data_IF_014683787960
#
_entry.id   IF_014683787960
#
_cell.length_a   1.000
_cell.length_b   1.000
_cell.length_c   1.000
_cell.angle_alpha   90.00
_cell.angle_beta   90.00
_cell.angle_gamma   90.00
#
_symmetry.space_group_name_H-M   'P 1'
#
loop_
_entity.id
_entity.type
_entity.pdbx_description
1 polymer ?
#
# COMPACT_ATOMS: atom_id res chain seq x y z
N UNK A 1 -18.06 14.06 -24.12
CA UNK A 1 -16.89 14.27 -24.73
C UNK A 1 -16.42 12.87 -24.52
N UNK A 2 -15.89 12.60 -25.76
CA UNK A 2 -15.36 11.06 -25.81
C UNK A 2 -13.92 11.17 -25.47
N UNK A 3 -13.54 10.54 -24.29
CA UNK A 3 -12.76 10.68 -23.23
C UNK A 3 -11.95 8.99 -23.57
N UNK A 4 -11.16 8.85 -24.27
CA UNK A 4 -10.37 7.47 -24.44
C UNK A 4 -9.41 6.97 -23.86
N UNK A 5 -8.51 8.08 -22.75
CA UNK A 5 -7.99 7.21 -21.77
C UNK A 5 -7.58 8.38 -21.11
N UNK A 6 -6.99 8.05 -20.24
CA UNK A 6 -5.88 9.05 -18.92
C UNK A 6 -4.51 8.24 -18.92
N UNK A 7 -3.91 9.48 -18.70
CA UNK A 7 -2.58 9.18 -18.50
C UNK A 7 -1.71 9.91 -17.27
N UNK A 8 -0.92 9.75 -16.39
CA UNK A 8 -0.38 10.16 -15.66
C UNK A 8 0.78 10.03 -15.38
N UNK A 9 1.93 11.26 -14.95
CA UNK A 9 3.05 11.22 -14.98
C UNK A 9 3.94 11.91 -13.58
N UNK A 10 4.95 11.39 -13.00
CA UNK A 10 5.19 12.14 -11.96
C UNK A 10 6.13 13.70 -12.24
N UNK A 11 6.75 14.19 -11.51
CA UNK A 11 7.37 15.52 -11.82
C UNK A 11 8.14 15.80 -12.86
N UNK A 12 8.30 16.82 -13.52
CA UNK A 12 8.95 16.98 -15.05
C UNK A 12 8.43 15.88 -15.91
N UNK A 13 7.70 14.95 -16.17
CA UNK A 13 7.37 13.76 -16.67
C UNK A 13 7.78 12.44 -16.59
N UNK A 14 8.44 12.60 -15.20
CA UNK A 14 8.83 11.00 -14.88
C UNK A 14 7.96 9.77 -14.71
N UNK A 15 8.22 8.66 -14.61
CA UNK A 15 7.57 7.79 -13.91
C UNK A 15 7.11 8.25 -13.02
N UNK A 16 5.88 7.13 -12.96
CA UNK A 16 4.70 7.40 -11.44
C UNK A 16 5.66 6.91 -10.51
N UNK A 17 5.33 7.09 -9.10
CA UNK A 17 6.19 6.86 -7.88
C UNK A 17 5.93 5.08 -8.11
N UNK A 18 7.20 4.67 -7.55
CA UNK A 18 7.01 3.00 -7.34
C UNK A 18 5.54 2.54 -6.48
N UNK A 19 5.64 3.37 -6.10
CA UNK A 19 4.02 2.97 -4.91
C UNK A 19 2.62 3.32 -5.54
N UNK A 20 2.33 3.93 -6.70
CA UNK A 20 0.99 4.23 -7.81
C UNK A 20 1.18 3.60 -8.38
N UNK A 21 -0.29 3.59 -8.94
CA UNK A 21 -1.00 2.95 -10.67
C UNK A 21 -2.19 3.47 -10.72
N UNK A 22 -2.28 3.92 -11.90
CA UNK A 22 -3.20 4.74 -12.91
C UNK A 22 -3.99 3.38 -13.72
N UNK A 23 -5.50 3.19 -12.87
CA UNK A 23 -6.30 2.83 -13.87
C UNK A 23 -6.81 4.07 -15.38
N UNK A 24 -6.39 3.79 -16.42
CA UNK A 24 -6.14 4.79 -17.75
C UNK A 24 -7.71 4.39 -18.24
N UNK A 25 -8.37 3.70 -17.61
CA UNK A 25 -9.91 3.39 -18.30
C UNK A 25 -10.81 4.57 -17.34
N UNK A 26 -10.88 4.05 -15.67
CA UNK A 26 -11.34 4.84 -14.47
C UNK A 26 -11.06 5.86 -14.52
N UNK A 27 -9.60 6.18 -14.72
CA UNK A 27 -9.13 7.79 -14.10
C UNK A 27 -8.98 7.18 -12.48
N UNK A 28 -8.49 6.40 -12.41
CA UNK A 28 -8.31 6.14 -10.73
C UNK A 28 -7.01 5.82 -10.35
N UNK A 29 -6.61 6.85 -9.18
CA UNK A 29 -5.01 6.42 -9.00
C UNK A 29 -5.14 5.85 -7.55
N UNK A 30 -4.18 4.63 -7.19
CA UNK A 30 -4.23 3.66 -6.10
C UNK A 30 -2.88 3.57 -5.99
N UNK A 31 -2.46 3.70 -4.86
CA UNK A 31 -1.22 2.97 -4.47
C UNK A 31 -1.12 2.56 -2.52
N UNK A 32 -0.12 2.37 -2.90
CA UNK A 32 0.61 1.70 -1.10
C UNK A 32 1.71 2.34 -0.61
N UNK A 33 2.18 3.61 -0.30
CA UNK A 33 3.34 3.75 0.00
C UNK A 33 3.88 3.30 1.44
N UNK A 34 5.40 3.23 1.30
CA UNK A 34 6.36 2.95 2.06
C UNK A 34 6.58 4.04 3.09
N UNK A 35 7.59 3.71 3.83
CA UNK A 35 8.27 4.84 4.32
C UNK A 35 9.52 5.63 3.55
N UNK A 36 9.74 4.99 2.23
CA UNK A 36 10.66 5.99 1.40
C UNK A 36 9.79 6.80 0.69
N UNK A 37 8.38 7.27 0.71
CA UNK A 37 7.83 7.76 0.50
C UNK A 37 7.35 8.66 0.78
N UNK A 38 7.14 8.46 1.97
CA UNK A 38 7.21 10.09 3.08
C UNK A 38 7.36 11.32 1.94
N UNK A 39 6.47 12.17 2.25
CA UNK A 39 6.74 13.55 1.35
C UNK A 39 5.49 14.11 0.82
N UNK A 40 5.89 15.03 0.09
CA UNK A 40 5.53 15.76 -0.80
C UNK A 40 5.60 15.31 -2.24
N UNK A 41 4.78 14.63 -3.58
CA UNK A 41 5.23 14.45 -5.02
C UNK A 41 3.79 15.14 -5.47
N UNK A 42 4.31 15.57 -6.66
CA UNK A 42 3.48 16.43 -7.83
C UNK A 42 3.14 15.06 -8.65
N UNK A 43 2.03 15.21 -9.00
CA UNK A 43 1.06 14.35 -10.22
C UNK A 43 0.66 15.37 -11.41
N UNK A 44 0.89 14.89 -12.65
CA UNK A 44 0.57 15.64 -13.74
C UNK A 44 -0.53 14.44 -14.02
N UNK A 45 -1.60 14.99 -14.12
CA UNK A 45 -2.50 13.85 -15.21
C UNK A 45 -3.13 14.54 -16.51
N UNK A 46 -3.29 13.88 -17.73
CA UNK A 46 -4.05 13.69 -19.03
C UNK A 46 -5.00 13.16 -19.15
N UNK A 47 -6.28 14.07 -19.68
CA UNK A 47 -7.41 13.06 -20.05
C UNK A 47 -6.84 13.16 -22.02
N UNK A 48 -6.25 12.19 -22.34
CA UNK A 48 -6.47 12.23 -23.78
C UNK A 48 -8.15 11.51 -24.39
N UNK A 49 -8.09 12.38 -25.72
CA UNK A 49 -9.39 11.98 -26.28
C UNK A 49 -9.00 13.39 -27.67
N UNK A 50 -10.44 13.58 -28.11
CA UNK A 50 -10.36 14.34 -29.06
C UNK A 50 -10.13 15.43 -28.76
N UNK A 51 -10.72 16.21 -27.68
CA UNK A 51 -9.74 17.66 -26.81
C UNK A 51 -8.88 17.01 -25.81
N UNK A 52 -7.88 17.25 -25.56
CA UNK A 52 -7.29 17.09 -24.31
C UNK A 52 -7.06 18.01 -23.05
N UNK A 53 -6.98 17.55 -22.04
CA UNK A 53 -6.81 18.32 -20.44
C UNK A 53 -5.67 17.78 -20.04
N UNK A 54 -5.05 18.80 -19.24
CA UNK A 54 -3.90 18.65 -18.21
C UNK A 54 -4.34 19.47 -17.05
N UNK A 55 -3.14 18.71 -16.12
CA UNK A 55 -3.99 19.52 -14.53
C UNK A 55 -3.20 18.66 -13.43
N UNK A 56 -2.39 19.00 -12.26
CA UNK A 56 -1.11 18.90 -11.74
C UNK A 56 -1.73 19.07 -10.52
N UNK A 57 -1.76 17.67 -9.46
CA UNK A 57 -2.06 18.68 -8.16
C UNK A 57 -0.72 17.89 -7.46
N UNK A 58 -1.01 18.15 -5.72
CA UNK A 58 0.25 17.01 -4.89
C UNK A 58 -0.54 16.13 -4.32
N UNK A 59 0.56 15.17 -3.90
CA UNK A 59 0.27 14.09 -2.93
C UNK A 59 0.97 14.11 -1.79
N UNK A 60 0.84 14.79 -0.53
CA UNK A 60 1.63 14.36 0.51
C UNK A 60 0.82 12.70 1.59
N UNK A 61 2.31 12.11 1.41
CA UNK A 61 2.27 10.92 2.07
C UNK A 61 2.88 11.36 3.59
N UNK A 62 2.11 11.29 4.17
CA UNK A 62 2.27 11.22 6.36
C UNK A 62 3.08 10.27 6.37
N UNK A 63 3.63 10.51 7.48
CA UNK A 63 3.75 9.19 8.45
C UNK A 63 2.74 8.71 9.40
N UNK A 64 2.47 7.63 9.33
CA UNK A 64 1.75 6.85 10.13
C UNK A 64 2.26 6.60 11.01
N UNK A 65 1.90 6.45 12.28
CA UNK A 65 2.18 5.63 13.45
C UNK A 65 2.08 4.07 13.28
N UNK A 66 2.76 3.22 13.06
CA UNK A 66 2.79 1.80 12.92
C UNK A 66 1.55 1.71 14.10
N UNK A 67 1.96 1.77 15.09
CA UNK A 67 0.97 1.36 16.03
C UNK A 67 -0.63 2.01 16.31
N UNK A 68 -0.51 3.23 15.65
CA UNK A 68 -1.94 3.51 15.22
C UNK A 68 -2.60 2.91 14.65
N UNK A 69 -3.00 1.45 14.69
CA UNK A 69 -4.41 0.62 14.35
C UNK A 69 -5.41 1.05 14.59
N UNK A 70 -6.62 1.26 14.49
CA UNK A 70 -7.90 1.77 15.11
C UNK A 70 -7.94 1.80 16.60
N UNK A 71 -7.41 2.87 17.78
CA UNK A 71 -7.70 2.77 18.79
C UNK A 71 -8.32 2.09 19.72
N UNK A 72 -8.07 0.98 19.96
CA UNK A 72 -9.03 0.89 21.19
C UNK A 72 -8.87 1.44 22.38
N UNK A 73 -10.36 1.54 23.03
CA UNK A 73 -10.30 2.56 24.09
C UNK A 73 -8.90 2.55 25.00
N UNK A 74 -8.92 3.89 25.59
CA UNK A 74 -7.96 3.63 26.60
C UNK A 74 -8.02 2.36 27.95
N UNK A 75 -6.63 2.12 27.85
CA UNK A 75 -6.25 0.75 28.79
C UNK A 75 -6.82 -0.37 28.43
N UNK A 76 -7.50 -0.27 26.75
CA UNK A 76 -7.60 -1.86 26.35
C UNK A 76 -6.54 -2.34 25.46
N UNK A 77 -5.76 -3.24 25.47
CA UNK A 77 -4.49 -3.50 24.74
C UNK A 77 -5.58 -4.50 23.42
N UNK A 78 -5.22 -3.99 22.70
CA UNK A 78 -5.56 -4.43 21.49
C UNK A 78 -5.02 -5.57 20.79
N UNK A 79 -5.91 -6.67 20.23
CA UNK A 79 -5.48 -7.92 19.70
C UNK A 79 -4.82 -7.42 18.26
N UNK A 80 -3.83 -7.95 17.90
CA UNK A 80 -3.08 -7.95 16.52
C UNK A 80 -2.98 -9.07 15.87
N UNK A 81 -3.22 -9.03 15.07
CA UNK A 81 -2.84 -10.13 13.85
C UNK A 81 -1.97 -9.37 12.82
N UNK A 82 -1.39 -10.58 12.33
CA UNK A 82 0.23 -9.86 10.90
C UNK A 82 0.38 -11.11 10.68
N UNK A 83 0.39 -11.15 9.19
CA UNK A 83 0.66 -11.83 8.27
C UNK A 83 2.48 -11.33 7.74
N UNK A 84 3.20 -12.26 7.65
CA UNK A 84 4.39 -12.10 7.36
C UNK A 84 4.74 -12.60 6.08
N UNK A 85 5.42 -12.02 4.71
CA UNK A 85 5.66 -12.67 3.58
C UNK A 85 6.71 -12.19 3.25
N UNK A 86 7.49 -13.41 2.51
CA UNK A 86 8.87 -13.40 2.40
C UNK A 86 9.12 -12.55 0.93
N UNK A 87 9.11 -11.17 1.01
CA UNK A 87 9.11 -10.29 0.36
C UNK A 87 10.01 -8.85 0.83
N UNK A 88 10.35 -7.96 -0.33
CA UNK A 88 10.98 -6.30 0.25
C UNK A 88 9.50 -5.25 -0.31
N UNK A 89 9.69 -4.59 0.78
CA UNK A 89 8.64 -3.03 0.23
C UNK A 89 9.52 -3.21 -1.21
N UNK A 90 10.33 -2.62 -1.64
CA UNK A 90 11.04 -2.25 -2.67
C UNK A 90 10.92 -2.58 -3.97
N UNK A 91 11.14 -4.15 -4.11
CA UNK A 91 11.46 -5.58 -4.55
C UNK A 91 9.70 -5.67 -5.15
N UNK A 92 8.17 -5.00 -4.41
CA UNK A 92 7.37 -5.30 -4.69
C UNK A 92 6.75 -4.28 -5.99
N UNK A 93 6.44 -4.36 -6.78
CA UNK A 93 5.68 -3.52 -8.00
C UNK A 93 4.31 -2.66 -7.24
N UNK A 94 4.29 -1.49 -7.25
CA UNK A 94 2.92 -1.19 -7.24
C UNK A 94 1.38 -2.13 -7.44
N UNK A 95 1.32 -2.58 -8.12
CA UNK A 95 0.53 -3.95 -8.37
C UNK A 95 0.28 -4.64 -7.45
N UNK A 96 1.23 -5.69 -7.04
CA UNK A 96 1.59 -6.33 -6.20
C UNK A 96 0.95 -5.89 -4.65
N UNK A 97 1.90 -4.72 -4.52
CA UNK A 97 1.67 -4.17 -2.95
C UNK A 97 -0.41 -4.12 -3.03
N UNK A 98 -0.75 -3.50 -4.62
CA UNK A 98 -2.80 -3.34 -4.32
C UNK A 98 -3.35 -4.56 -4.02
N UNK A 99 -2.34 -5.69 -4.38
CA UNK A 99 -3.11 -6.68 -5.24
C UNK A 99 -3.28 -7.56 -3.92
N UNK A 100 -2.01 -7.32 -3.67
CA UNK A 100 -1.59 -7.96 -1.71
C UNK A 100 -2.81 -7.50 -1.22
N UNK A 101 -3.33 -6.67 -0.55
CA UNK A 101 -4.26 -6.11 0.37
C UNK A 101 -5.37 -6.02 -0.33
N UNK A 102 -5.66 -5.52 -1.37
CA UNK A 102 -7.50 -6.29 -2.20
C UNK A 102 -7.78 -7.99 -1.91
N UNK A 103 -6.46 -8.70 -2.06
CA UNK A 103 -6.59 -10.33 -1.81
C UNK A 103 -7.05 -10.55 0.03
N UNK A 104 -6.39 -10.21 0.57
CA UNK A 104 -6.45 -10.23 1.83
C UNK A 104 -7.60 -9.94 2.06
N UNK A 105 -7.85 -8.44 2.04
CA UNK A 105 -8.88 -8.00 2.55
C UNK A 105 -10.03 -8.50 2.55
N UNK A 106 -9.95 -8.79 1.20
CA UNK A 106 -11.63 -9.83 0.34
C UNK A 106 -11.80 -10.97 1.00
N UNK A 107 -10.60 -11.63 1.66
CA UNK A 107 -10.39 -13.16 2.31
C UNK A 107 -10.58 -12.79 3.94
N UNK A 108 -10.62 -12.11 4.54
CA UNK A 108 -11.07 -11.35 5.55
C UNK A 108 -12.66 -10.96 6.37
N UNK A 109 -13.07 -10.16 4.77
CA UNK A 109 -14.25 -9.48 4.62
C UNK A 109 -13.67 -8.12 5.45
N UNK A 110 -12.65 -7.71 5.51
CA UNK A 110 -12.76 -6.59 6.15
C UNK A 110 -12.45 -5.29 5.09
N UNK A 111 -12.42 -3.92 4.97
CA UNK A 111 -11.65 -2.80 4.47
C UNK A 111 -10.37 -2.68 4.48
N UNK A 112 -9.74 -2.39 3.00
CA UNK A 112 -8.63 -2.20 2.82
C UNK A 112 -7.63 -0.68 3.48
N UNK A 113 -8.81 -0.32 4.22
CA UNK A 113 -8.25 0.54 5.59
C UNK A 113 -8.12 0.59 6.83
N UNK A 114 -8.47 -0.84 7.14
CA UNK A 114 -8.33 -1.80 8.42
C UNK A 114 -6.71 -2.76 8.30
N UNK A 115 -6.40 -2.37 7.01
CA UNK A 115 -5.19 -3.59 6.68
C UNK A 115 -3.73 -2.19 6.82
N UNK A 116 -2.81 -2.62 7.47
CA UNK A 116 -1.64 -2.12 7.31
C UNK A 116 -0.33 -2.64 6.77
N UNK A 117 0.07 -2.68 5.34
CA UNK A 117 1.74 -3.08 5.18
C UNK A 117 2.55 -2.20 5.28
N UNK A 118 3.52 -3.00 5.89
CA UNK A 118 4.76 -2.36 6.50
C UNK A 118 6.07 -3.49 6.26
N UNK A 119 7.09 -2.27 6.71
CA UNK A 119 8.66 -3.75 6.34
C UNK A 119 9.12 -3.65 7.74
N UNK A 120 7.75 -4.17 8.78
CA UNK A 120 8.04 -4.73 10.42
C UNK A 120 8.00 -6.08 9.90
N UNK A 121 8.75 -6.78 10.62
CA UNK A 121 8.83 -7.73 10.80
C UNK A 121 7.88 -8.43 11.23
N UNK A 122 7.56 -10.06 11.66
CA UNK A 122 6.77 -11.03 12.89
C UNK A 122 6.83 -10.08 14.33
N UNK A 123 6.11 -10.22 14.82
CA UNK A 123 6.55 -9.55 16.40
C UNK A 123 7.08 -10.79 17.12
N UNK A 124 7.86 -11.12 17.99
CA UNK A 124 8.37 -12.18 18.65
C UNK A 124 7.35 -13.34 19.23
N UNK A 125 7.92 -14.21 19.39
CA UNK A 125 6.94 -15.05 19.48
C UNK A 125 6.52 -14.95 21.18
N UNK A 126 7.11 -14.34 22.00
CA UNK A 126 7.55 -14.12 23.77
C UNK A 126 5.71 -13.25 23.42
N UNK A 127 5.64 -12.45 22.59
CA UNK A 127 4.63 -11.54 22.77
C UNK A 127 3.53 -11.98 21.63
N UNK A 128 3.37 -13.26 21.10
CA UNK A 128 2.09 -13.59 20.29
C UNK A 128 1.65 -15.03 20.91
N UNK A 129 -0.17 -15.19 21.02
CA UNK A 129 -1.03 -15.67 21.91
C UNK A 129 -1.07 -16.61 20.93
N UNK A 130 -1.15 -16.19 19.65
CA UNK A 130 -1.12 -17.71 18.60
C UNK A 130 -0.32 -16.85 17.22
N UNK A 131 -0.09 -18.63 16.81
CA UNK A 131 0.56 -18.17 15.46
C UNK A 131 0.75 -19.36 14.98
N UNK A 132 1.01 -19.43 13.74
CA UNK A 132 0.85 -20.51 12.42
C UNK A 132 1.70 -20.43 11.90
N UNK A 133 2.09 -22.10 11.33
CA UNK A 133 3.28 -21.75 9.89
C UNK A 133 3.10 -21.30 8.98
N UNK A 134 3.41 -20.69 7.88
CA UNK A 134 3.49 -20.44 6.66
C UNK A 134 3.73 -21.53 5.84
N UNK A 135 3.60 -21.08 4.51
CA UNK A 135 4.16 -21.67 3.05
C UNK A 135 5.82 -21.47 3.20
N UNK A 136 6.43 -20.83 3.20
CA UNK A 136 7.86 -20.38 2.78
C UNK A 136 8.55 -21.77 3.68
N UNK A 137 9.22 -22.64 3.15
CA UNK A 137 10.40 -22.97 3.29
C UNK A 137 11.64 -22.58 3.88
N UNK A 138 12.26 -21.58 2.94
CA UNK A 138 13.48 -21.08 3.02
C UNK A 138 13.27 -19.51 2.73
N UNK A 139 13.61 -18.68 3.88
CA UNK A 139 13.25 -17.23 3.33
C UNK A 139 14.39 -16.36 2.73
N UNK A 140 14.12 -15.86 1.71
CA UNK A 140 14.92 -15.10 0.46
C UNK A 140 15.06 -13.76 1.13
N UNK A 141 13.68 -12.86 1.96
CA UNK A 141 13.87 -11.65 1.94
C UNK A 141 15.20 -11.57 3.19
N UNK A 142 15.92 -10.55 3.29
CA UNK A 142 16.77 -9.77 4.16
C UNK A 142 15.46 -8.60 5.17
N UNK A 143 14.65 -7.66 4.93
CA UNK A 143 13.63 -7.37 5.26
C UNK A 143 12.23 -7.44 4.60
N UNK A 144 11.57 -8.98 5.52
CA UNK A 144 10.28 -9.39 5.25
C UNK A 144 8.94 -8.22 5.22
N UNK A 145 8.29 -8.46 4.45
CA UNK A 145 6.92 -7.70 4.61
C UNK A 145 6.00 -7.84 5.46
N UNK A 146 4.98 -7.19 6.09
CA UNK A 146 3.88 -7.79 7.05
C UNK A 146 2.87 -7.31 6.65
N UNK A 147 1.63 -7.71 6.49
CA UNK A 147 0.41 -6.76 7.00
C UNK A 147 -0.53 -7.35 7.88
N UNK A 148 -0.85 -5.84 8.86
CA UNK A 148 -1.27 -6.50 10.11
C UNK A 148 -2.79 -5.74 10.16
N UNK A 149 -3.66 -5.62 10.87
CA UNK A 149 -5.04 -5.92 11.21
C UNK A 149 -5.27 -6.13 12.58
N UNK A 150 -6.51 -5.51 12.98
CA UNK A 150 -7.41 -5.82 13.82
C UNK A 150 -8.59 -6.17 14.20
#
# INVERSE_FOLDING_TARGET
GNREHYQAQGPKGSPLPSWLVLDPVRGVLEGVPGPRDIGETYITVRAVGQDSAKDVFSLEVTRTDPSALPSCSPGVEATLATLVMDSELEKMTPQQRLTAMKNLAGFLGLSRDELRLSEEGALPHESSIMAGPGNVHRRSSVHPVSIRWQ
#
